data_IF_518237570144
#
_entry.id   IF_518237570144
#
_cell.length_a   1.000
_cell.length_b   1.000
_cell.length_c   1.000
_cell.angle_alpha   90.00
_cell.angle_beta   90.00
_cell.angle_gamma   90.00
#
_symmetry.space_group_name_H-M   'P 1'
#
loop_
_entity.id
_entity.type
_entity.pdbx_description
1 polymer ?
#
# COMPACT_ATOMS: atom_id res chain seq x y z
N UNK A 1 -16.49 21.76 0.40
CA UNK A 1 -16.77 20.50 -0.91
C UNK A 1 -15.42 19.70 0.00
N UNK A 2 -15.85 18.15 0.25
CA UNK A 2 -14.51 17.48 0.76
C UNK A 2 -13.94 17.29 -0.11
N UNK A 3 -12.20 17.21 0.06
CA UNK A 3 -11.72 16.56 -0.49
C UNK A 3 -10.25 15.45 0.07
N UNK A 4 -10.22 14.43 -0.95
CA UNK A 4 -9.37 13.12 -0.58
C UNK A 4 -8.34 12.68 -1.56
N UNK A 5 -7.34 12.96 -1.29
CA UNK A 5 -6.02 13.20 -1.74
C UNK A 5 -5.72 11.63 -1.83
N UNK A 6 -5.53 11.25 -3.00
CA UNK A 6 -4.76 9.76 -3.16
C UNK A 6 -3.72 9.59 -3.78
N UNK A 7 -2.47 8.35 -3.13
CA UNK A 7 -1.47 9.04 -3.82
C UNK A 7 -1.19 6.95 -4.09
N UNK A 8 -1.22 6.62 -5.26
CA UNK A 8 -0.54 4.93 -5.68
C UNK A 8 0.36 5.33 -5.91
N UNK A 9 1.09 4.02 -5.62
CA UNK A 9 2.58 4.11 -6.02
C UNK A 9 2.67 2.44 -5.46
N UNK A 10 3.28 1.95 -7.43
CA UNK A 10 4.55 0.46 -7.27
C UNK A 10 5.82 0.93 -6.68
N UNK A 11 6.10 -0.07 -5.66
CA UNK A 11 7.61 0.61 -4.50
C UNK A 11 8.34 0.09 -5.35
N UNK A 12 8.32 -1.38 -5.65
CA UNK A 12 9.26 -2.23 -6.04
C UNK A 12 10.44 -2.88 -4.60
N UNK A 13 10.27 -2.16 -3.85
CA UNK A 13 10.66 -2.61 -2.85
C UNK A 13 10.23 -3.85 -2.56
N UNK A 14 10.08 -4.81 -2.90
CA UNK A 14 10.33 -6.41 -2.61
C UNK A 14 10.89 -7.21 -3.51
N UNK A 15 11.87 -6.50 -4.38
CA UNK A 15 12.63 -6.58 -5.26
C UNK A 15 14.25 -6.94 -4.35
N UNK A 16 14.13 -6.12 -3.24
CA UNK A 16 15.68 -5.85 -2.50
C UNK A 16 15.30 -6.99 -1.49
N UNK A 17 16.45 -7.89 -1.32
CA UNK A 17 16.43 -9.08 -0.26
C UNK A 17 15.51 -9.80 -0.72
N UNK A 18 14.84 -10.22 -1.94
CA UNK A 18 14.28 -11.62 -2.50
C UNK A 18 15.02 -11.76 -3.89
N UNK A 19 14.78 -13.33 -4.17
CA UNK A 19 14.82 -13.86 -5.38
C UNK A 19 14.19 -13.74 -6.45
N UNK A 20 13.41 -13.17 -7.62
CA UNK A 20 12.35 -12.75 -8.50
C UNK A 20 12.34 -13.65 -9.68
N UNK A 21 13.80 -13.96 -10.14
CA UNK A 21 14.15 -15.54 -10.82
C UNK A 21 15.54 -16.27 -10.57
N UNK A 22 15.61 -16.72 -11.44
CA UNK A 22 17.16 -18.28 -11.16
C UNK A 22 17.95 -17.21 -12.19
N UNK A 23 17.73 -16.13 -12.94
CA UNK A 23 18.70 -15.42 -13.96
C UNK A 23 19.22 -14.34 -13.13
N UNK A 24 18.91 -13.57 -12.42
CA UNK A 24 18.85 -12.59 -11.96
C UNK A 24 19.38 -12.52 -10.54
N UNK A 25 20.21 -12.03 -10.06
CA UNK A 25 21.64 -11.84 -8.69
C UNK A 25 20.48 -11.04 -7.91
N UNK A 26 20.22 -11.85 -6.54
CA UNK A 26 19.42 -11.13 -5.29
C UNK A 26 19.74 -9.75 -5.49
N UNK A 27 19.16 -8.31 -5.46
CA UNK A 27 19.57 -7.33 -4.89
C UNK A 27 19.50 -7.53 -3.93
N UNK A 28 20.72 -6.30 -3.61
CA UNK A 28 21.11 -6.20 -1.83
C UNK A 28 20.09 -5.34 -1.28
N UNK A 29 19.52 -5.04 0.05
CA UNK A 29 18.43 -4.26 0.93
C UNK A 29 19.46 -2.88 0.71
N UNK A 30 18.49 -1.88 -0.16
CA UNK A 30 19.21 -0.22 -0.02
C UNK A 30 18.16 0.08 0.97
N UNK A 31 18.65 0.49 2.08
CA UNK A 31 18.04 1.42 2.77
C UNK A 31 18.14 2.60 2.39
N UNK A 32 18.53 3.45 1.75
CA UNK A 32 17.92 5.06 1.15
C UNK A 32 17.27 4.84 0.53
N UNK A 33 17.31 4.41 -0.39
CA UNK A 33 16.19 3.81 -1.21
C UNK A 33 14.78 3.62 -0.50
N UNK A 34 15.04 2.72 0.44
CA UNK A 34 13.88 2.58 1.24
C UNK A 34 12.95 3.70 1.51
N UNK A 35 14.18 4.64 2.92
CA UNK A 35 13.89 5.48 3.70
C UNK A 35 13.50 6.92 2.61
N UNK A 36 13.90 6.58 1.51
CA UNK A 36 13.39 8.06 0.62
C UNK A 36 12.07 7.25 0.08
N UNK A 37 11.23 6.23 0.39
CA UNK A 37 10.00 6.13 -0.15
C UNK A 37 9.30 6.21 0.61
N UNK A 38 8.96 6.14 2.01
CA UNK A 38 8.84 6.00 3.06
C UNK A 38 8.58 7.38 3.70
N UNK A 39 9.25 8.38 3.41
CA UNK A 39 9.31 9.03 3.61
C UNK A 39 8.64 10.19 2.87
N UNK A 40 8.58 10.05 2.04
CA UNK A 40 7.75 10.54 0.76
C UNK A 40 5.86 10.32 0.89
N UNK A 41 5.73 9.26 0.95
CA UNK A 41 4.49 8.69 1.58
C UNK A 41 3.53 9.27 2.96
N UNK A 42 4.94 9.56 3.92
CA UNK A 42 4.58 10.11 5.41
C UNK A 42 4.12 11.66 5.49
N UNK A 43 5.43 11.95 4.34
CA UNK A 43 4.85 13.77 4.22
C UNK A 43 3.71 13.89 3.36
N UNK A 44 3.34 12.29 2.42
CA UNK A 44 1.91 12.84 1.80
C UNK A 44 0.41 13.27 3.08
N UNK A 45 0.94 12.14 3.86
CA UNK A 45 -0.15 11.57 4.47
C UNK A 45 -0.06 12.52 5.62
N UNK A 46 0.89 13.31 6.07
CA UNK A 46 0.71 14.27 7.32
C UNK A 46 0.46 15.66 6.56
N UNK A 47 0.87 15.96 5.14
CA UNK A 47 1.12 17.22 4.62
C UNK A 47 -1.14 17.62 4.34
N UNK A 48 -1.83 17.06 4.12
CA UNK A 48 -3.48 16.96 3.78
C UNK A 48 -3.88 16.61 4.82
N UNK A 49 -4.93 17.04 5.00
CA UNK A 49 -6.45 17.01 5.36
C UNK A 49 -6.78 15.78 5.98
N UNK A 50 -7.27 15.20 4.54
CA UNK A 50 -7.34 13.91 4.36
C UNK A 50 -6.91 13.33 3.05
N UNK A 51 -6.20 12.31 3.08
CA UNK A 51 -5.05 11.15 2.16
C UNK A 51 -5.24 10.01 2.45
N UNK A 52 -5.31 9.20 1.32
CA UNK A 52 -4.98 7.80 1.42
C UNK A 52 -3.46 7.30 0.57
N UNK A 53 -2.52 6.82 0.36
CA UNK A 53 -1.71 6.10 0.40
C UNK A 53 -1.55 4.35 -0.05
N UNK A 54 -2.08 4.22 -1.34
CA UNK A 54 -2.14 2.83 -1.72
C UNK A 54 -0.64 2.41 -2.40
N UNK A 55 0.07 1.32 -1.71
CA UNK A 55 1.40 1.00 -2.15
C UNK A 55 1.46 -0.08 -2.77
N UNK A 56 1.89 -0.58 -3.88
CA UNK A 56 1.76 -1.62 -4.52
C UNK A 56 3.53 -2.18 -4.19
N UNK A 57 3.57 -3.42 -4.04
CA UNK A 57 5.03 -3.95 -4.24
C UNK A 57 5.48 -3.96 -3.44
N UNK A 58 4.80 -3.73 -1.53
CA UNK A 58 5.70 -3.58 -0.17
C UNK A 58 6.00 -4.92 0.10
N UNK A 59 7.73 -5.34 0.81
CA UNK A 59 7.95 -6.43 1.09
C UNK A 59 7.21 -6.76 2.04
N UNK A 60 7.10 -8.35 2.28
CA UNK A 60 6.35 -9.00 3.26
C UNK A 60 7.24 -10.23 3.88
N UNK A 61 7.83 -10.96 3.06
CA UNK A 61 8.65 -12.42 3.44
C UNK A 61 9.98 -12.32 2.55
N UNK A 62 10.69 -12.71 3.25
CA UNK A 62 11.98 -12.98 2.42
C UNK A 62 12.23 -14.63 1.39
N UNK A 63 12.24 -14.86 0.67
CA UNK A 63 12.20 -16.06 -0.15
C UNK A 63 13.66 -16.81 0.08
N UNK A 64 14.62 -16.24 -0.11
CA UNK A 64 15.76 -16.53 0.44
C UNK A 64 16.32 -16.68 1.59
N UNK A 65 15.52 -16.76 2.94
CA UNK A 65 15.94 -17.01 4.01
C UNK A 65 14.32 -17.97 5.15
N UNK A 66 14.23 -18.59 4.18
CA UNK A 66 12.97 -19.32 4.32
C UNK A 66 11.45 -19.01 4.63
N UNK A 67 10.93 -17.94 3.93
CA UNK A 67 9.75 -17.61 4.07
C UNK A 67 9.51 -16.58 5.47
N UNK A 68 10.53 -15.80 5.80
CA UNK A 68 10.94 -15.02 7.13
C UNK A 68 9.91 -14.16 7.10
N UNK A 69 9.77 -12.86 8.18
CA UNK A 69 8.87 -11.90 8.18
C UNK A 69 10.35 -10.74 7.13
N UNK A 70 10.18 -10.12 6.60
CA UNK A 70 10.92 -8.95 5.49
C UNK A 70 11.79 -8.13 6.53
N UNK A 71 12.69 -7.29 6.90
CA UNK A 71 13.32 -6.88 7.70
C UNK A 71 13.02 -5.32 6.98
N UNK A 72 12.51 -4.89 5.64
CA UNK A 72 11.76 -4.02 5.51
C UNK A 72 10.24 -3.27 5.95
N UNK A 73 9.63 -5.10 5.64
CA UNK A 73 8.59 -5.03 6.46
C UNK A 73 7.82 -4.36 7.76
N UNK A 74 8.81 -5.19 8.73
CA UNK A 74 9.13 -4.37 10.34
C UNK A 74 9.76 -3.01 10.11
N UNK A 75 10.15 -2.76 9.60
CA UNK A 75 10.51 -1.00 9.52
C UNK A 75 9.52 -0.38 8.74
N UNK A 76 9.06 -0.85 8.12
CA UNK A 76 7.63 0.03 7.18
C UNK A 76 6.63 0.05 8.55
N UNK A 77 6.39 -0.59 9.19
CA UNK A 77 5.20 -0.72 10.38
C UNK A 77 5.67 0.17 11.20
N UNK A 78 7.48 0.66 11.67
CA UNK A 78 8.00 1.15 12.72
C UNK A 78 7.62 3.22 12.00
N UNK A 79 7.84 3.39 10.87
CA UNK A 79 7.20 4.69 9.88
C UNK A 79 5.57 4.97 9.95
N UNK A 80 5.09 3.77 10.26
CA UNK A 80 3.51 4.27 10.02
C UNK A 80 2.93 3.60 11.46
N UNK A 81 3.01 3.77 12.62
CA UNK A 81 2.80 2.70 13.80
C UNK A 81 0.84 3.24 13.95
N UNK A 82 0.36 2.09 14.63
CA UNK A 82 -0.78 1.44 14.63
C UNK A 82 -2.21 2.59 15.42
N UNK A 83 -1.03 3.48 16.43
CA UNK A 83 -1.90 4.52 16.95
C UNK A 83 -2.29 5.66 16.14
N UNK A 84 -1.32 5.98 15.06
CA UNK A 84 -1.23 7.31 14.31
C UNK A 84 -1.91 6.74 13.04
N UNK A 85 -1.46 5.78 12.39
CA UNK A 85 -1.92 5.19 10.72
C UNK A 85 -2.80 4.02 10.92
N UNK A 86 -4.13 3.79 10.09
CA UNK A 86 -4.57 2.90 9.71
C UNK A 86 -3.92 2.08 8.95
N UNK A 87 -3.28 1.38 8.64
CA UNK A 87 -2.73 0.05 7.84
C UNK A 87 -3.43 -1.23 7.54
N UNK A 88 -4.11 -1.40 6.14
CA UNK A 88 -4.65 -2.38 5.53
C UNK A 88 -4.37 -3.03 4.53
N UNK A 89 -3.69 -4.51 4.93
CA UNK A 89 -3.24 -5.60 3.98
C UNK A 89 -3.86 -6.65 4.15
N UNK A 90 -3.73 -7.83 2.87
CA UNK A 90 -4.26 -9.29 3.51
C UNK A 90 -2.99 -10.23 3.53
N UNK A 91 -3.04 -10.91 4.13
CA UNK A 91 -1.84 -11.97 3.96
C UNK A 91 -2.89 -13.64 3.50
N UNK A 92 -2.05 -14.09 2.24
CA UNK A 92 -3.13 -14.89 1.67
C UNK A 92 -2.30 -16.08 1.23
N UNK A 93 -0.72 -16.13 1.40
CA UNK A 93 -0.36 -17.37 1.70
C UNK A 93 0.99 -17.34 2.82
N UNK A 94 1.55 -18.41 3.02
CA UNK A 94 2.96 -18.45 3.97
C UNK A 94 4.20 -18.00 2.96
N UNK A 95 4.22 -18.05 1.82
CA UNK A 95 4.93 -17.93 0.75
C UNK A 95 4.65 -16.24 -0.09
N UNK A 96 4.07 -15.87 0.30
CA UNK A 96 4.10 -13.87 0.12
C UNK A 96 5.11 -13.12 0.36
N UNK A 97 5.75 -13.15 -0.64
CA UNK A 97 7.10 -12.48 -0.96
C UNK A 97 6.75 -10.59 -0.54
N UNK A 98 5.38 -10.52 -1.27
CA UNK A 98 4.95 -8.83 -1.36
C UNK A 98 3.31 -8.73 -1.13
N UNK A 99 3.12 -7.53 -1.23
CA UNK A 99 1.63 -7.30 -0.93
C UNK A 99 1.44 -5.61 -0.94
N UNK A 100 0.26 -5.48 -1.53
CA UNK A 100 -0.35 -4.17 -1.80
C UNK A 100 -0.77 -3.94 0.09
N UNK A 101 -0.67 -3.07 0.33
CA UNK A 101 -0.83 -1.45 1.34
C UNK A 101 -1.48 -1.08 1.17
N UNK A 102 -2.48 -0.57 2.05
CA UNK A 102 -3.49 1.00 2.18
C UNK A 102 -3.43 1.83 3.29
N UNK A 103 -2.60 2.87 3.21
CA UNK A 103 -2.16 3.79 4.58
C UNK A 103 -3.41 5.12 4.39
N UNK A 104 -3.69 5.55 5.59
CA UNK A 104 -4.39 6.87 5.87
C UNK A 104 -3.76 7.41 7.48
N UNK A 105 -3.99 8.69 7.60
CA UNK A 105 -3.37 8.98 8.80
C UNK A 105 -5.24 9.16 9.12
N UNK A 106 -5.17 9.12 11.39
CA UNK A 106 -5.99 9.35 11.92
C UNK A 106 -6.20 10.31 11.93
N UNK A 107 -7.11 11.10 12.03
CA UNK A 107 -7.60 12.16 13.20
C UNK A 107 -8.20 11.88 14.17
N UNK A 108 -7.67 12.06 15.04
CA UNK A 108 -7.93 12.30 16.63
C UNK A 108 -7.74 10.49 16.84
N UNK A 109 -8.88 10.25 17.36
CA UNK A 109 -9.75 8.46 17.42
C UNK A 109 -10.40 8.34 16.00
N UNK A 110 -10.50 8.85 14.80
CA UNK A 110 -11.29 8.82 13.69
C UNK A 110 -10.39 8.33 12.77
N UNK A 111 -11.07 7.09 12.39
CA UNK A 111 -10.65 6.19 11.20
C UNK A 111 -10.74 7.26 9.80
N UNK A 112 -10.37 7.53 8.79
CA UNK A 112 -11.05 7.77 7.60
C UNK A 112 -11.14 6.53 6.62
N UNK A 113 -10.43 5.56 6.61
CA UNK A 113 -10.70 4.73 5.56
C UNK A 113 -11.53 2.90 7.20
N UNK A 114 -12.03 2.46 5.63
CA UNK A 114 -12.06 0.69 6.75
C UNK A 114 -12.27 -0.24 6.02
N UNK A 115 -12.10 -1.45 6.49
CA UNK A 115 -12.23 -2.18 5.31
C UNK A 115 -12.67 -2.79 5.49
N UNK A 116 -12.94 -3.72 3.40
CA UNK A 116 -14.56 -4.46 2.86
C UNK A 116 -13.87 -5.39 3.27
N UNK A 117 -14.41 -6.44 3.84
CA UNK A 117 -13.96 -8.14 3.52
C UNK A 117 -14.87 -9.06 3.30
N UNK A 118 -15.91 -8.78 2.21
CA UNK A 118 -16.76 -9.66 1.68
C UNK A 118 -16.37 -9.31 -0.14
N UNK A 119 -15.33 -8.53 -0.02
CA UNK A 119 -14.95 -7.97 -1.97
C UNK A 119 -13.45 -8.79 -2.10
N UNK A 120 -13.08 -8.95 -3.19
CA UNK A 120 -11.73 -9.77 -3.80
C UNK A 120 -10.79 -9.18 -2.66
N UNK A 121 -10.17 -9.75 -1.53
CA UNK A 121 -9.45 -9.46 -1.10
C UNK A 121 -8.02 -10.67 -1.22
N UNK A 122 -6.92 -10.06 -1.45
CA UNK A 122 -5.75 -11.08 -1.80
C UNK A 122 -4.30 -9.80 -1.50
N UNK A 123 -3.05 -11.22 -1.54
CA UNK A 123 -2.29 -10.23 -1.58
C UNK A 123 -1.93 -8.79 -2.34
N UNK A 124 -1.83 -8.91 -3.45
CA UNK A 124 -2.09 -8.13 -4.42
C UNK A 124 -3.11 -6.98 -4.12
N UNK A 125 -4.63 -7.22 -4.07
CA UNK A 125 -5.45 -6.12 -3.71
C UNK A 125 -5.90 -6.11 -2.42
N UNK A 126 -6.89 -4.99 -2.13
CA UNK A 126 -7.20 -4.60 -0.48
C UNK A 126 -8.23 -4.03 -1.14
N UNK A 127 -9.27 -4.24 -0.58
CA UNK A 127 -11.00 -3.50 -1.07
C UNK A 127 -10.86 -2.79 0.99
N UNK A 128 -11.29 -1.13 -0.11
CA UNK A 128 -11.72 -0.56 1.61
C UNK A 128 -12.45 0.61 1.17
N UNK A 129 -13.28 0.97 2.22
CA UNK A 129 -14.22 2.39 1.97
C UNK A 129 -13.28 3.57 2.45
N UNK A 130 -14.00 4.84 2.31
CA UNK A 130 -13.63 5.97 2.63
C UNK A 130 -15.00 6.38 3.73
N UNK A 131 -15.09 6.76 5.07
CA UNK A 131 -15.83 7.02 6.02
C UNK A 131 -16.73 8.40 5.43
N UNK A 132 -18.15 8.48 5.98
CA UNK A 132 -18.69 9.50 5.44
C UNK A 132 -19.07 9.64 4.30
N UNK A 133 -18.41 9.26 2.89
CA UNK A 133 -18.81 9.11 1.62
C UNK A 133 -19.43 7.37 1.38
N UNK A 134 -20.67 7.52 0.58
CA UNK A 134 -20.95 6.26 -0.33
C UNK A 134 -20.60 6.49 -1.28
N UNK A 135 -18.88 6.28 -1.15
CA UNK A 135 -18.23 5.90 -2.59
C UNK A 135 -17.18 4.81 -2.23
N UNK A 136 -17.71 3.39 -2.86
CA UNK A 136 -17.22 2.14 -2.81
C UNK A 136 -16.20 2.39 -3.68
N UNK A 137 -15.21 2.37 -3.27
CA UNK A 137 -13.55 2.44 -3.93
C UNK A 137 -12.50 0.96 -3.29
N UNK A 138 -13.47 0.43 -4.90
CA UNK A 138 -12.60 -1.21 -4.91
C UNK A 138 -11.87 -1.23 -5.98
N UNK A 139 -10.24 -0.92 -5.28
CA UNK A 139 -8.87 -0.03 -6.39
C UNK A 139 -8.16 -1.56 -6.51
N UNK A 140 -8.86 -2.16 -8.00
CA UNK A 140 -8.01 -2.98 -8.30
C UNK A 140 -6.28 -2.07 -9.13
N UNK A 141 -5.40 -2.62 -8.35
CA UNK A 141 -4.05 -2.15 -9.05
C UNK A 141 -3.56 -3.68 -9.46
N UNK A 142 -3.90 -3.93 -10.71
CA UNK A 142 -3.27 -5.07 -11.24
C UNK A 142 -1.74 -4.41 -11.78
N UNK A 143 -0.73 -5.78 -12.06
CA UNK A 143 0.40 -4.57 -12.66
C UNK A 143 -0.05 -3.64 -14.16
N UNK A 144 0.01 -2.08 -13.55
CA UNK A 144 -0.14 -1.79 -14.63
C UNK A 144 1.13 -0.95 -15.26
N UNK A 145 2.00 -0.98 -16.61
CA UNK A 145 2.78 -0.63 -16.98
C UNK A 145 1.27 0.17 -17.94
N UNK A 146 1.36 1.93 -16.97
CA UNK A 146 0.67 3.19 -17.72
C UNK A 146 -0.78 2.43 -17.37
N UNK A 147 -1.47 3.17 -16.64
CA UNK A 147 -2.63 4.30 -17.12
C UNK A 147 -2.29 4.99 -16.53
N UNK A 148 -3.49 5.79 -17.46
CA UNK A 148 -4.07 7.11 -17.58
C UNK A 148 -5.23 7.19 -16.78
N UNK A 149 -6.02 7.72 -16.02
CA UNK A 149 -7.28 7.86 -15.49
C UNK A 149 -7.63 8.72 -16.05
N UNK A 150 -8.48 7.97 -16.95
CA UNK A 150 -10.00 9.01 -17.60
C UNK A 150 -11.37 8.91 -16.85
N UNK A 151 -11.35 9.84 -15.86
CA UNK A 151 -12.63 10.63 -14.63
C UNK A 151 -14.03 10.23 -16.14
N UNK A 152 -14.70 9.48 -16.02
CA UNK A 152 -15.83 9.58 -16.66
C UNK A 152 -16.95 10.19 -15.65
N UNK A 153 -16.84 11.31 -15.97
CA UNK A 153 -18.15 12.28 -15.48
C UNK A 153 -19.39 11.90 -16.23
N UNK A 154 -20.06 11.28 -15.84
CA UNK A 154 -21.80 11.25 -15.55
C UNK A 154 -22.74 12.45 -15.55
N UNK A 155 -22.39 13.60 -16.54
CA UNK A 155 -23.47 14.57 -16.42
C UNK A 155 -24.56 14.19 -17.41
N UNK A 156 -25.87 13.93 -17.04
CA UNK A 156 -26.60 13.85 -18.00
C UNK A 156 -27.68 14.74 -17.52
N UNK A 157 -28.08 15.71 -17.92
CA UNK A 157 -29.16 16.43 -17.72
C UNK A 157 -30.14 15.81 -18.65
#
# INVERSE_FOLDING_TARGET
>A
MREINFLTWNTQLYEMGNSINDEQPVKKIDMLTFNIVVEKVKKFLDSKNEAVAILQEIPFKCNIDGFKEHILFHKFLEFFPDDKYDMYYNVSSEKQIKMTVVLAKKIGSEKLIYQKKEELNNNMCVSFGIKELDFDASIFIGQVKHLEFDLIRNQSH
#
